data_IF_630852382044
#
_entry.id   IF_630852382044
#
_cell.length_a   1.000
_cell.length_b   1.000
_cell.length_c   1.000
_cell.angle_alpha   90.00
_cell.angle_beta   90.00
_cell.angle_gamma   90.00
#
_symmetry.space_group_name_H-M   'P 1'
#
loop_
_entity.id
_entity.type
_entity.pdbx_description
1 polymer ?
#
# COMPACT_ATOMS: atom_id res chain seq x y z
N UNK A 1 34.13 -19.42 20.43
CA UNK A 1 32.74 -19.49 20.78
C UNK A 1 31.82 -18.43 19.53
N UNK A 2 31.93 -19.13 18.49
CA UNK A 2 30.87 -18.39 17.15
C UNK A 2 29.68 -18.06 17.28
N UNK A 3 30.28 -16.27 17.77
CA UNK A 3 28.59 -15.59 17.68
C UNK A 3 28.10 -15.78 16.69
N UNK A 4 26.98 -16.38 16.26
CA UNK A 4 26.15 -16.49 15.06
C UNK A 4 25.06 -15.52 15.27
N UNK A 5 25.30 -14.34 14.91
CA UNK A 5 24.00 -13.43 14.30
C UNK A 5 23.23 -13.40 13.58
N UNK A 6 22.30 -14.63 13.84
CA UNK A 6 21.25 -14.94 12.30
C UNK A 6 20.88 -13.65 11.37
N UNK A 7 20.75 -13.90 10.40
CA UNK A 7 20.26 -12.83 9.48
C UNK A 7 19.03 -12.64 9.56
N UNK A 8 18.83 -11.30 10.59
CA UNK A 8 17.44 -10.37 10.64
C UNK A 8 17.17 -9.77 8.91
N UNK A 9 16.25 -11.18 8.54
CA UNK A 9 15.70 -10.90 7.63
C UNK A 9 14.30 -10.20 7.77
N UNK A 10 14.51 -8.73 7.88
CA UNK A 10 13.22 -8.29 7.85
C UNK A 10 12.18 -8.46 6.66
N UNK A 11 11.58 -9.44 7.05
CA UNK A 11 10.41 -9.72 6.25
C UNK A 11 9.02 -9.01 6.76
N UNK A 12 9.41 -8.12 6.14
CA UNK A 12 7.90 -6.78 6.33
C UNK A 12 7.16 -7.69 5.29
N UNK A 13 5.98 -7.89 6.62
CA UNK A 13 4.69 -7.91 5.96
C UNK A 13 3.95 -7.14 5.07
N UNK A 14 3.93 -6.54 3.57
CA UNK A 14 3.36 -5.24 2.65
C UNK A 14 1.76 -4.90 3.75
N UNK A 15 1.26 -6.33 4.12
CA UNK A 15 -0.18 -5.73 4.68
C UNK A 15 0.43 -5.31 6.00
N UNK A 16 1.19 -5.57 6.62
CA UNK A 16 1.39 -5.02 8.38
C UNK A 16 1.75 -3.54 8.14
N UNK A 17 2.91 -2.71 7.41
CA UNK A 17 3.17 -1.63 6.88
C UNK A 17 2.06 -1.01 6.57
N UNK A 18 1.12 -1.41 5.49
CA UNK A 18 -0.04 -0.75 5.36
C UNK A 18 -1.16 -0.45 6.11
N UNK A 19 -1.43 -1.19 7.05
CA UNK A 19 -2.11 -0.68 8.19
C UNK A 19 -1.46 0.20 9.40
N UNK A 20 0.38 -0.13 9.59
CA UNK A 20 0.65 0.90 10.60
C UNK A 20 0.66 2.34 9.30
N UNK A 21 1.30 2.20 8.56
CA UNK A 21 0.89 3.32 7.40
C UNK A 21 -0.21 4.54 7.93
N UNK A 22 -1.70 3.66 7.67
CA UNK A 22 -2.92 4.06 7.90
C UNK A 22 -3.14 4.53 9.36
N UNK A 23 -2.53 4.38 10.38
CA UNK A 23 -2.45 4.78 11.42
C UNK A 23 -1.85 6.32 12.00
N UNK A 24 -1.01 6.60 10.73
CA UNK A 24 0.45 7.72 10.70
C UNK A 24 -0.40 8.66 10.33
N UNK A 25 -1.55 8.11 9.14
CA UNK A 25 -2.27 9.16 8.09
C UNK A 25 -3.67 9.49 8.91
N UNK A 26 -4.01 9.47 9.83
CA UNK A 26 -4.75 9.89 10.77
C UNK A 26 -4.77 10.93 11.85
N UNK A 27 -4.40 12.29 11.24
CA UNK A 27 -4.93 12.81 12.90
C UNK A 27 -5.63 14.49 11.90
N UNK A 28 -6.66 14.40 12.03
CA UNK A 28 -7.65 15.59 11.63
C UNK A 28 -8.06 15.82 10.80
N UNK A 29 -7.52 15.63 9.57
CA UNK A 29 -8.11 16.58 8.40
C UNK A 29 -8.63 15.28 7.05
N UNK A 30 -10.11 15.60 7.47
CA UNK A 30 -10.47 14.91 6.71
C UNK A 30 -11.52 15.69 5.79
N UNK A 31 -11.64 15.65 4.11
CA UNK A 31 -11.89 16.29 2.96
C UNK A 31 -13.45 16.86 3.33
N UNK A 32 -14.18 16.05 4.14
CA UNK A 32 -15.80 16.61 4.09
C UNK A 32 -15.82 17.75 5.57
N UNK A 33 -15.27 17.55 6.09
CA UNK A 33 -14.75 18.46 7.54
C UNK A 33 -14.38 19.56 6.70
N UNK A 34 -13.34 19.68 6.27
CA UNK A 34 -13.26 21.31 5.23
C UNK A 34 -14.29 22.00 4.42
N UNK A 35 -15.25 21.22 3.57
CA UNK A 35 -16.14 21.33 2.94
C UNK A 35 -16.76 22.33 3.81
N UNK A 36 -17.53 21.00 5.01
CA UNK A 36 -18.47 22.16 5.79
C UNK A 36 -18.27 23.16 6.68
N UNK A 37 -16.34 23.58 6.60
CA UNK A 37 -16.20 24.82 7.61
C UNK A 37 -16.36 25.28 6.20
N UNK A 38 -15.73 25.71 5.11
CA UNK A 38 -16.44 26.46 4.16
C UNK A 38 -17.62 26.75 3.81
N UNK A 39 -18.21 25.82 4.02
CA UNK A 39 -19.86 26.62 3.97
C UNK A 39 -20.74 26.93 4.89
N UNK A 40 -20.05 27.16 5.96
CA UNK A 40 -20.26 27.80 6.99
C UNK A 40 -19.59 29.22 6.78
N UNK A 41 -18.85 29.26 7.00
CA UNK A 41 -17.43 31.14 6.35
C UNK A 41 -18.43 31.63 5.13
N UNK A 42 -18.45 30.58 4.68
CA UNK A 42 -19.70 30.92 3.06
C UNK A 42 -20.60 31.88 3.76
N UNK A 43 -21.83 31.30 4.71
CA UNK A 43 -22.96 31.47 5.14
C UNK A 43 -22.78 32.62 5.75
N UNK A 44 -21.80 32.68 6.67
CA UNK A 44 -21.69 34.35 7.75
C UNK A 44 -20.77 35.45 7.16
N UNK A 45 -20.44 35.21 5.59
CA UNK A 45 -19.42 36.27 5.13
C UNK A 45 -17.99 36.33 5.06
N UNK A 46 -17.67 35.60 6.11
CA UNK A 46 -16.20 35.52 6.67
C UNK A 46 -15.32 34.86 5.78
N UNK A 47 -15.78 34.17 4.75
CA UNK A 47 -14.70 33.55 3.77
C UNK A 47 -13.96 34.17 3.08
N UNK A 48 -12.65 34.25 3.50
CA UNK A 48 -11.31 34.38 2.95
C UNK A 48 -11.14 33.98 1.68
N UNK A 49 -11.39 35.03 0.53
CA UNK A 49 -11.09 34.57 -0.41
C UNK A 49 -9.43 34.96 -1.25
N UNK A 50 -8.91 35.53 -0.28
CA UNK A 50 -7.71 36.05 -0.88
C UNK A 50 -6.82 34.84 -1.22
N UNK A 51 -5.82 35.78 -2.08
CA UNK A 51 -4.83 34.49 -2.33
C UNK A 51 -3.36 35.12 -1.34
N UNK A 52 -3.26 33.91 -0.42
CA UNK A 52 -1.83 33.97 0.04
C UNK A 52 -0.66 34.05 -0.72
N UNK A 53 -0.16 34.55 -1.56
CA UNK A 53 1.46 34.57 -2.19
C UNK A 53 2.41 34.11 -1.33
N UNK A 54 2.68 34.89 -0.44
CA UNK A 54 3.85 34.28 0.47
C UNK A 54 4.07 32.94 0.91
N UNK A 55 2.64 32.78 1.90
CA UNK A 55 2.37 31.18 1.85
C UNK A 55 2.37 30.37 1.30
N UNK A 56 1.79 30.54 0.08
CA UNK A 56 1.44 29.62 -1.00
C UNK A 56 2.66 29.52 -1.75
N UNK A 57 3.81 30.43 -1.60
CA UNK A 57 5.19 30.34 -1.95
C UNK A 57 5.59 29.40 -1.15
N UNK A 58 6.13 29.22 -0.01
CA UNK A 58 6.38 28.96 1.01
C UNK A 58 5.96 26.93 0.89
N UNK A 59 4.59 26.90 1.07
CA UNK A 59 4.37 25.90 0.77
C UNK A 59 5.06 25.06 -0.51
N UNK A 60 4.75 25.39 -1.54
CA UNK A 60 5.57 24.79 -2.99
C UNK A 60 6.96 24.59 -2.70
N UNK A 61 7.97 25.67 -2.00
CA UNK A 61 9.07 25.56 -1.86
C UNK A 61 9.03 24.02 -0.62
N UNK A 62 8.10 23.82 0.42
CA UNK A 62 8.17 22.81 1.17
C UNK A 62 7.99 21.68 0.59
N UNK A 63 6.89 21.68 -0.41
CA UNK A 63 6.51 20.38 -0.92
C UNK A 63 7.95 19.58 -2.09
N UNK A 64 8.56 20.59 -2.98
CA UNK A 64 9.45 20.28 -3.36
C UNK A 64 11.05 19.49 -2.73
N UNK A 65 11.25 20.10 -1.44
CA UNK A 65 11.97 20.23 -0.61
C UNK A 65 12.05 17.88 -0.09
N UNK A 66 10.51 18.06 0.25
CA UNK A 66 9.92 16.78 0.80
C UNK A 66 10.60 16.24 -0.68
N UNK A 67 9.68 16.25 -1.95
CA UNK A 67 10.06 15.56 -2.52
C UNK A 67 11.57 15.23 -3.24
N UNK A 68 12.65 16.11 -3.10
CA UNK A 68 13.80 16.36 -3.55
C UNK A 68 14.72 15.27 -2.48
N UNK A 69 14.05 14.81 -1.42
CA UNK A 69 14.39 14.52 -0.33
C UNK A 69 14.29 13.05 -0.08
N UNK A 70 13.21 12.75 -1.19
CA UNK A 70 12.52 11.27 -0.78
C UNK A 70 13.89 10.36 -1.53
N UNK A 71 13.72 9.11 -0.71
CA UNK A 71 14.44 8.28 -0.95
C UNK A 71 13.90 7.44 -2.32
N UNK A 72 15.36 7.37 -2.74
CA UNK A 72 15.18 6.58 -4.03
C UNK A 72 14.46 5.13 -3.68
N UNK A 73 13.66 4.84 -4.50
CA UNK A 73 12.98 3.35 -4.48
C UNK A 73 14.01 2.15 -4.50
N UNK A 74 14.20 1.54 -4.15
CA UNK A 74 15.10 0.34 -4.33
C UNK A 74 14.74 -0.39 -6.24
N UNK A 75 15.82 -0.58 -6.38
CA UNK A 75 15.77 -1.68 -7.43
C UNK A 75 14.90 -2.39 -7.42
N UNK A 76 13.67 -3.39 -7.41
CA UNK A 76 13.20 -4.54 -7.51
C UNK A 76 13.30 -4.81 -8.46
N UNK A 77 14.56 -5.73 -8.81
CA UNK A 77 14.63 -6.70 -9.50
C UNK A 77 13.58 -7.74 -9.60
N UNK A 78 12.38 -7.70 -10.89
CA UNK A 78 11.26 -8.68 -10.63
C UNK A 78 11.98 -10.04 -10.32
N UNK A 79 11.93 -10.96 -8.98
CA UNK A 79 12.50 -12.28 -9.20
C UNK A 79 11.72 -12.76 -10.76
N UNK A 80 11.67 -13.25 -11.59
CA UNK A 80 11.17 -14.06 -12.67
C UNK A 80 10.42 -15.13 -12.22
N UNK A 81 8.87 -15.12 -11.65
CA UNK A 81 8.31 -15.96 -11.15
C UNK A 81 8.72 -17.15 -11.79
N UNK A 82 9.43 -18.12 -11.30
CA UNK A 82 10.05 -19.63 -11.73
C UNK A 82 8.38 -20.35 -11.96
N UNK A 83 7.97 -20.31 -12.59
CA UNK A 83 6.30 -20.94 -12.61
C UNK A 83 7.50 -22.49 -12.56
N UNK A 84 6.56 -23.43 -11.53
CA UNK A 84 7.30 -24.77 -11.21
C UNK A 84 6.43 -25.31 -12.70
N UNK A 85 7.40 -25.99 -12.77
CA UNK A 85 6.95 -26.77 -14.52
C UNK A 85 6.77 -27.94 -13.78
N UNK A 86 5.05 -28.08 -14.01
CA UNK A 86 4.53 -29.24 -13.46
C UNK A 86 4.92 -30.55 -14.77
N UNK A 87 5.34 -31.67 -13.76
CA UNK A 87 5.12 -32.97 -14.85
C UNK A 87 3.52 -33.54 -15.62
N UNK A 88 3.77 -33.87 -16.70
CA UNK A 88 2.71 -34.54 -17.07
C UNK A 88 2.33 -35.60 -16.57
N UNK A 89 1.39 -35.75 -15.93
CA UNK A 89 0.22 -37.12 -14.80
C UNK A 89 -0.50 -37.82 -15.73
N UNK A 90 0.27 -39.04 -16.22
CA UNK A 90 -0.01 -40.17 -16.86
C UNK A 90 -1.44 -40.78 -16.15
N UNK A 91 -2.22 -40.22 -17.26
CA UNK A 91 -3.94 -40.69 -16.64
C UNK A 91 -3.76 -42.19 -16.94
N UNK A 92 -4.35 -42.65 -15.82
CA UNK A 92 -4.56 -44.29 -15.48
C UNK A 92 -6.24 -44.28 -15.99
N UNK A 93 -6.21 -44.99 -16.30
CA UNK A 93 -7.81 -45.56 -16.37
C UNK A 93 -8.77 -45.23 -14.96
N UNK A 94 -7.95 -46.15 -13.93
CA UNK A 94 -8.44 -46.05 -12.75
C UNK A 94 -8.58 -44.90 -12.37
N UNK A 95 -7.68 -43.42 -12.62
CA UNK A 95 -8.32 -42.35 -12.06
C UNK A 95 -9.90 -41.54 -12.39
N UNK A 96 -10.43 -42.00 -13.58
CA UNK A 96 -12.03 -41.81 -14.09
C UNK A 96 -12.58 -42.15 -13.18
N UNK A 97 -12.25 -43.72 -12.60
CA UNK A 97 -13.02 -44.24 -11.15
C UNK A 97 -12.96 -43.25 -9.71
N UNK A 98 -12.02 -43.09 -9.45
CA UNK A 98 -11.44 -42.12 -8.41
C UNK A 98 -12.16 -40.44 -8.49
N UNK A 99 -11.85 -39.95 -9.23
CA UNK A 99 -12.74 -38.88 -9.47
C UNK A 99 -14.61 -39.43 -9.46
N UNK A 100 -14.82 -40.30 -10.20
CA UNK A 100 -16.28 -40.55 -9.60
C UNK A 100 -16.57 -40.80 -8.40
N UNK A 101 -16.22 -41.34 -7.48
CA UNK A 101 -16.48 -41.55 -6.25
C UNK A 101 -16.54 -40.45 -5.50
N UNK A 102 -15.87 -39.40 -5.94
CA UNK A 102 -15.42 -37.99 -5.21
C UNK A 102 -16.93 -36.79 -5.12
N UNK A 103 -17.14 -36.94 -6.87
CA UNK A 103 -17.79 -36.17 -7.40
C UNK A 103 -19.37 -36.97 -7.05
N UNK A 104 -19.50 -37.62 -6.33
CA UNK A 104 -20.51 -38.54 -5.81
C UNK A 104 -20.60 -38.64 -4.52
N UNK A 105 -19.97 -38.05 -3.60
CA UNK A 105 -20.07 -37.70 -2.60
C UNK A 105 -20.07 -36.18 -1.68
N UNK A 106 -20.19 -35.00 -2.69
CA UNK A 106 -20.84 -33.87 -2.38
C UNK A 106 -22.80 -34.01 -2.64
#
# INVERSE_FOLDING_TARGET
>A
MLATTAPNSLVMNPTSMLVEMKSFILSSYTFETEIQKIKQELLQGDLDCTAKDETNEQYLYEMQDIIDHLPKLPEIQQQKLTIPEFDEIEVKATDSVEIKKFIRKG
#
